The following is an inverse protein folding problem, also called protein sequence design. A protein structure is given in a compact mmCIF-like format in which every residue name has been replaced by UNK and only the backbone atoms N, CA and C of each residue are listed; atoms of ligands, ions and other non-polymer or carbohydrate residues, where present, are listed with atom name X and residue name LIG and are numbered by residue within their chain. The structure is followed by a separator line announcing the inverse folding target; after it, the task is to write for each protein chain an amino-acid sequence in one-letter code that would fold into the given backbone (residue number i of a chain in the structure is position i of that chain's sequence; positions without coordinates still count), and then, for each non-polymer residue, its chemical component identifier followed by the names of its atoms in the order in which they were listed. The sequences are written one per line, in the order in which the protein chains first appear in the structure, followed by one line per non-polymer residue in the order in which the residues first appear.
data_IF_645435937595
#
_entry.id   IF_645435937595
#
_cell.length_a   1.000
_cell.length_b   1.000
_cell.length_c   1.000
_cell.angle_alpha   90.00
_cell.angle_beta   90.00
_cell.angle_gamma   90.00
#
_symmetry.space_group_name_H-M   'P 1'
#
loop_
_entity.id
_entity.type
_entity.pdbx_description
1 polymer ?
#
# COMPACT_ATOMS: atom_id res chain seq x y z
N UNK A 1 39.66 41.69 63.99
CA UNK A 1 39.38 41.15 62.82
C UNK A 1 37.97 40.03 62.56
N UNK A 2 37.75 40.92 61.54
CA UNK A 2 36.48 39.99 60.62
C UNK A 2 36.28 39.38 59.81
N UNK A 3 36.09 38.19 59.89
CA UNK A 3 35.49 37.32 58.83
C UNK A 3 34.26 37.43 58.07
N UNK A 4 34.65 37.78 56.69
CA UNK A 4 33.60 37.83 55.96
C UNK A 4 33.61 36.43 55.06
N UNK A 5 32.19 35.80 55.31
CA UNK A 5 32.00 34.73 54.76
C UNK A 5 31.47 35.06 53.21
N UNK A 6 32.63 34.86 52.27
CA UNK A 6 31.98 34.35 50.72
C UNK A 6 30.58 33.50 50.59
N UNK A 7 29.39 33.98 50.72
CA UNK A 7 28.63 32.93 50.09
C UNK A 7 28.34 33.13 48.16
N UNK A 8 29.46 31.98 47.92
CA UNK A 8 29.11 31.85 46.24
C UNK A 8 28.39 31.13 46.08
N UNK A 9 26.85 31.94 45.49
CA UNK A 9 25.48 31.12 45.14
C UNK A 9 25.69 30.85 43.41
N UNK A 10 25.68 29.34 43.66
CA UNK A 10 26.00 28.72 42.12
C UNK A 10 24.72 28.48 41.41
N UNK A 11 24.12 29.74 40.58
CA UNK A 11 23.12 29.01 39.42
C UNK A 11 23.25 28.16 39.05
N UNK A 12 22.63 27.09 38.93
CA UNK A 12 22.44 26.10 38.10
C UNK A 12 21.10 26.58 37.14
N UNK A 13 21.77 26.77 35.42
CA UNK A 13 20.54 26.86 34.55
C UNK A 13 20.81 25.99 34.43
N UNK A 14 19.39 25.29 34.52
CA UNK A 14 18.69 24.18 33.63
C UNK A 14 18.60 24.63 32.23
N UNK A 15 19.17 24.10 31.14
CA UNK A 15 18.77 24.28 29.64
C UNK A 15 17.79 22.93 29.71
N UNK A 16 17.18 23.18 29.44
CA UNK A 16 15.39 22.34 28.97
C UNK A 16 16.14 22.99 27.57
N UNK A 17 16.36 21.84 26.90
CA UNK A 17 16.71 21.95 25.18
C UNK A 17 14.74 21.16 25.00
N UNK A 18 14.08 22.22 24.68
CA UNK A 18 13.19 22.32 23.97
C UNK A 18 13.57 21.21 22.96
N UNK A 19 13.06 19.52 22.88
CA UNK A 19 13.48 18.47 21.79
C UNK A 19 11.78 19.07 21.13
N UNK A 20 12.40 20.23 19.68
CA UNK A 20 11.28 20.30 18.98
C UNK A 20 10.63 19.12 18.19
N UNK A 21 9.89 18.82 18.83
CA UNK A 21 8.96 17.45 18.13
C UNK A 21 8.57 18.14 16.49
N UNK A 22 8.92 17.02 15.61
CA UNK A 22 9.16 17.32 14.35
C UNK A 22 7.19 17.72 14.13
N UNK A 23 7.04 18.42 12.83
CA UNK A 23 6.01 18.83 12.73
C UNK A 23 5.34 18.28 11.48
N UNK A 24 6.24 17.12 11.22
CA UNK A 24 5.60 16.22 10.13
C UNK A 24 5.80 14.54 10.85
N UNK A 25 5.13 13.88 9.90
CA UNK A 25 4.79 12.17 9.90
C UNK A 25 5.55 11.72 8.16
N UNK A 26 5.88 10.57 8.75
CA UNK A 26 6.86 9.88 7.55
C UNK A 26 5.76 8.72 7.78
N UNK A 27 5.21 8.19 6.76
CA UNK A 27 4.32 7.04 6.16
C UNK A 27 5.27 6.73 4.83
N UNK A 28 5.91 5.19 5.17
CA UNK A 28 6.19 4.30 3.95
C UNK A 28 5.09 4.10 3.41
N UNK A 29 4.97 3.71 2.05
CA UNK A 29 3.10 3.39 0.92
C UNK A 29 3.85 2.70 -0.06
N UNK A 30 2.81 2.43 -0.65
CA UNK A 30 3.22 1.61 -1.75
C UNK A 30 3.26 2.63 -3.21
N UNK A 31 4.03 2.65 -3.98
CA UNK A 31 3.90 3.09 -5.33
C UNK A 31 2.64 3.48 -5.61
N UNK A 32 1.44 2.34 -5.80
CA UNK A 32 0.68 2.29 -6.27
C UNK A 32 -0.53 3.01 -5.52
N UNK A 33 -0.57 2.81 -3.99
CA UNK A 33 -1.16 3.90 -3.13
C UNK A 33 -1.02 5.32 -3.34
N UNK A 34 0.51 5.39 -3.44
CA UNK A 34 0.79 7.51 -3.56
C UNK A 34 0.24 7.61 -4.68
N UNK A 35 0.80 7.03 -5.89
CA UNK A 35 0.30 7.20 -7.52
C UNK A 35 -1.12 7.93 -7.48
N UNK A 36 -2.42 7.04 -6.73
CA UNK A 36 -3.24 7.70 -6.56
C UNK A 36 -3.66 9.08 -6.65
N UNK A 37 -2.91 9.73 -5.66
CA UNK A 37 -2.74 11.10 -4.91
C UNK A 37 -3.71 10.91 -3.47
N UNK A 38 -4.34 10.08 -3.03
CA UNK A 38 -4.88 9.67 -2.15
C UNK A 38 -4.27 10.23 -0.67
N UNK A 39 -3.03 9.64 -0.47
CA UNK A 39 -2.60 10.10 0.55
C UNK A 39 -1.94 11.85 0.62
N UNK A 40 -1.94 12.27 -0.55
CA UNK A 40 -1.51 13.66 -0.60
C UNK A 40 -2.91 14.01 -0.55
N UNK A 41 -3.75 14.03 -1.05
CA UNK A 41 -5.37 14.14 -0.63
C UNK A 41 -5.42 14.68 0.94
N UNK A 42 -5.00 13.30 1.75
CA UNK A 42 -5.68 12.97 2.72
C UNK A 42 -5.13 13.51 3.98
N UNK A 43 -3.47 13.69 3.43
CA UNK A 43 -2.25 14.84 4.18
C UNK A 43 -2.73 15.80 3.90
N UNK A 44 -3.02 16.95 3.01
CA UNK A 44 -3.85 18.11 2.96
C UNK A 44 -4.53 18.46 3.85
N UNK A 45 -6.07 17.71 3.85
CA UNK A 45 -7.41 17.74 4.88
C UNK A 45 -6.26 18.01 6.10
N UNK A 46 -5.65 16.84 6.89
CA UNK A 46 -5.58 16.89 8.01
C UNK A 46 -4.54 17.78 8.43
N UNK A 47 -3.49 18.22 7.31
CA UNK A 47 -2.54 19.62 7.98
C UNK A 47 -3.14 20.60 8.06
N UNK A 48 -4.70 20.61 7.02
CA UNK A 48 -5.36 22.23 7.48
C UNK A 48 -6.33 21.92 8.82
N UNK A 49 -6.66 20.88 9.71
CA UNK A 49 -7.01 20.71 10.77
C UNK A 49 -5.96 21.14 12.47
N UNK A 50 -4.70 20.48 11.71
CA UNK A 50 -3.78 20.14 12.78
C UNK A 50 -2.60 20.60 13.19
N UNK A 51 -2.07 21.40 11.51
CA UNK A 51 -0.61 22.06 11.48
C UNK A 51 0.58 20.83 10.84
N UNK A 52 -0.09 19.08 11.53
CA UNK A 52 1.03 18.07 11.03
C UNK A 52 1.07 17.96 9.79
N UNK A 53 2.36 17.85 8.93
CA UNK A 53 2.73 17.53 7.35
C UNK A 53 2.41 15.99 7.45
N UNK A 54 2.03 15.77 6.72
CA UNK A 54 2.15 13.87 5.74
C UNK A 54 3.29 14.18 4.57
N UNK A 55 4.37 13.31 5.23
CA UNK A 55 5.33 12.80 3.98
C UNK A 55 5.49 11.72 3.58
N UNK A 56 4.92 11.00 2.67
CA UNK A 56 4.69 9.49 1.85
C UNK A 56 6.30 9.63 1.01
N UNK A 57 6.54 7.96 1.25
CA UNK A 57 7.37 7.21 0.58
C UNK A 57 6.70 6.53 0.31
N UNK A 58 6.49 6.46 -1.64
CA UNK A 58 6.22 5.16 -2.14
C UNK A 58 7.19 4.35 -2.89
N UNK A 59 7.23 3.29 -2.52
CA UNK A 59 7.77 1.83 -2.89
C UNK A 59 7.15 0.56 -3.04
N UNK A 60 8.12 -0.50 -3.68
CA UNK A 60 7.56 -1.37 -3.89
C UNK A 60 7.35 -2.28 -2.18
N UNK A 61 6.07 -3.12 -1.95
CA UNK A 61 5.41 -3.29 -0.53
C UNK A 61 6.34 -4.07 0.39
N UNK A 62 7.65 -4.86 -0.38
CA UNK A 62 8.42 -5.07 0.27
C UNK A 62 9.51 -4.37 0.68
N UNK A 63 9.79 -3.87 0.17
CA UNK A 63 10.98 -2.23 0.36
C UNK A 63 10.56 -1.29 1.21
N UNK A 64 9.19 -1.07 1.39
CA UNK A 64 8.35 -0.13 2.24
C UNK A 64 8.44 -0.77 3.52
N UNK A 65 7.90 -2.31 4.09
CA UNK A 65 8.38 -3.25 5.23
C UNK A 65 9.58 -2.81 5.39
N UNK A 66 10.55 -3.61 4.63
CA UNK A 66 11.96 -3.24 4.85
C UNK A 66 12.50 -1.78 5.55
N UNK A 67 11.75 -0.76 4.55
CA UNK A 67 12.28 0.88 5.13
C UNK A 67 11.59 0.73 6.64
N UNK A 68 10.42 0.44 6.38
CA UNK A 68 9.38 0.36 8.17
C UNK A 68 10.58 -0.29 9.67
N UNK A 69 11.11 -1.57 8.92
CA UNK A 69 11.40 -2.63 9.61
C UNK A 69 13.29 -1.58 10.46
N UNK A 70 13.82 -1.20 9.69
CA UNK A 70 14.64 -0.19 9.72
C UNK A 70 14.53 0.85 10.47
N UNK A 71 12.79 1.64 10.74
CA UNK A 71 13.17 2.38 11.52
C UNK A 71 12.36 3.94 10.85
N UNK A 72 12.53 3.59 9.02
CA UNK A 72 12.46 4.94 8.23
C UNK A 72 11.34 5.69 8.19
N UNK A 73 10.46 5.45 8.76
CA UNK A 73 8.80 5.76 8.97
C UNK A 73 8.58 6.24 10.67
N UNK A 74 7.15 6.63 10.56
CA UNK A 74 6.30 6.58 11.64
C UNK A 74 5.25 6.03 11.20
N UNK A 75 4.86 5.69 10.45
CA UNK A 75 3.47 4.76 9.81
C UNK A 75 3.73 4.02 8.68
N UNK A 76 3.70 2.68 8.60
CA UNK A 76 3.39 1.69 7.63
C UNK A 76 2.10 1.33 7.43
N UNK A 77 2.20 1.75 5.48
CA UNK A 77 0.52 1.69 5.25
C UNK A 77 0.58 0.91 3.97
N UNK A 78 -0.05 0.06 4.16
CA UNK A 78 0.60 -0.72 2.93
C UNK A 78 -1.08 -2.42 2.71
N UNK A 79 -0.56 -3.04 1.78
CA UNK A 79 -1.87 -4.07 1.40
C UNK A 79 -1.06 -5.44 1.54
N UNK A 80 -0.31 -5.93 2.21
CA UNK A 80 -0.02 -7.11 2.57
C UNK A 80 -0.49 -7.97 3.69
N UNK A 81 -1.36 -8.18 4.05
CA UNK A 81 -1.92 -8.76 4.80
C UNK A 81 -1.20 -9.61 5.75
N UNK A 82 -0.60 -10.56 5.07
CA UNK A 82 0.11 -11.57 5.72
C UNK A 82 1.27 -11.17 6.06
N UNK A 83 2.08 -10.13 5.69
CA UNK A 83 2.95 -9.35 6.15
C UNK A 83 3.04 -8.37 7.03
N UNK A 84 1.90 -7.41 7.06
CA UNK A 84 1.55 -6.73 7.84
C UNK A 84 1.14 -7.20 9.55
N UNK A 85 0.36 -8.71 9.41
CA UNK A 85 0.68 -9.54 10.62
C UNK A 85 2.00 -9.51 11.31
N UNK A 86 2.76 -10.46 10.72
CA UNK A 86 3.95 -10.53 11.03
C UNK A 86 5.00 -9.59 11.28
N UNK A 87 5.08 -8.27 10.33
CA UNK A 87 5.60 -6.99 10.91
C UNK A 87 4.97 -6.96 12.54
N UNK A 88 3.66 -7.00 13.31
CA UNK A 88 3.15 -6.69 14.23
C UNK A 88 3.90 -7.99 15.25
N UNK A 89 3.64 -9.16 15.09
CA UNK A 89 3.87 -10.14 15.40
C UNK A 89 5.47 -10.42 16.07
N UNK A 90 5.98 -9.69 15.17
CA UNK A 90 7.70 -9.76 15.38
C UNK A 90 7.89 -8.10 16.05
N UNK A 91 6.94 -7.56 16.69
CA UNK A 91 7.08 -6.32 17.63
C UNK A 91 7.18 -5.08 16.93
N UNK A 92 7.30 -4.89 15.49
CA UNK A 92 8.09 -4.13 14.97
C UNK A 92 6.85 -2.60 14.72
N UNK A 93 5.56 -3.20 15.19
CA UNK A 93 4.31 -1.85 14.73
C UNK A 93 3.44 -2.45 16.27
N UNK A 94 2.69 -1.71 16.73
CA UNK A 94 2.13 -1.40 17.92
C UNK A 94 0.45 -2.43 17.42
N UNK A 95 -0.13 -2.31 16.48
CA UNK A 95 -1.22 -2.83 16.15
C UNK A 95 -1.35 -2.55 14.59
N UNK A 96 -2.18 -3.30 13.80
CA UNK A 96 -2.66 -2.90 12.47
C UNK A 96 -4.14 -2.67 12.86
N UNK A 97 -4.30 -1.32 11.62
CA UNK A 97 -6.05 -1.21 11.35
C UNK A 97 -6.53 -1.31 10.23
N UNK A 98 -7.77 -2.27 10.05
CA UNK A 98 -8.19 -2.18 8.63
C UNK A 98 -8.57 -0.96 8.27
N UNK A 99 -8.20 0.07 7.13
CA UNK A 99 -8.21 0.79 6.90
C UNK A 99 -9.18 0.98 5.86
N UNK A 100 -9.02 0.64 4.79
CA UNK A 100 -9.61 0.85 3.34
C UNK A 100 -9.71 -0.39 2.79
N UNK A 101 -10.11 -1.03 1.46
CA UNK A 101 -10.28 -1.72 0.46
C UNK A 101 -10.61 -1.47 -0.78
N UNK A 102 -9.56 -2.20 -1.85
CA UNK A 102 -9.93 -2.15 -3.03
C UNK A 102 -9.86 -3.61 -3.96
N UNK A 103 -10.38 -3.67 -5.29
CA UNK A 103 -9.45 -5.01 -5.33
C UNK A 103 -8.67 -5.50 -6.64
N UNK A 104 -8.13 -6.46 -6.78
CA UNK A 104 -7.31 -6.82 -8.16
C UNK A 104 -8.35 -7.40 -9.26
N UNK A 105 -8.47 -6.78 -10.49
CA UNK A 105 -8.69 -7.18 -11.35
C UNK A 105 -7.95 -7.97 -12.58
N UNK A 106 -8.60 -8.63 -12.84
CA UNK A 106 -7.54 -9.56 -14.49
C UNK A 106 -8.24 -8.44 -15.59
N UNK A 107 -7.23 -8.41 -16.01
CA UNK A 107 -7.41 -7.75 -17.55
C UNK A 107 -6.91 -8.17 -19.06
N UNK A 108 -6.69 -8.00 -20.04
CA UNK A 108 -6.49 -8.72 -20.65
C UNK A 108 -7.31 -8.64 -22.40
N UNK A 109 -6.93 -8.93 -23.39
CA UNK A 109 -7.51 -8.25 -24.87
C UNK A 109 -8.59 -7.78 -25.30
N UNK A 110 -9.13 -7.11 -25.63
CA UNK A 110 -11.15 -6.92 -25.62
C UNK A 110 -11.31 -8.10 -26.72
N UNK A 111 -11.06 -8.92 -27.10
CA UNK A 111 -11.40 -9.30 -28.05
C UNK A 111 -11.60 -10.83 -27.01
N UNK A 112 -10.44 -10.98 -25.96
CA UNK A 112 -10.99 -12.23 -25.07
C UNK A 112 -10.98 -13.66 -26.02
N UNK A 113 -9.52 -13.79 -26.21
CA UNK A 113 -9.40 -15.38 -26.95
C UNK A 113 -9.46 -16.67 -26.17
N UNK A 114 -9.60 -16.26 -24.87
CA UNK A 114 -9.75 -17.15 -23.41
C UNK A 114 -11.34 -17.49 -23.09
N UNK A 115 -11.74 -16.33 -23.34
CA UNK A 115 -13.15 -16.42 -23.31
C UNK A 115 -13.69 -16.19 -22.28
N UNK A 116 -12.69 -15.70 -21.00
CA UNK A 116 -13.00 -15.42 -19.87
C UNK A 116 -13.79 -14.75 -19.03
N UNK A 117 -14.47 -13.75 -20.08
CA UNK A 117 -15.34 -12.50 -19.59
C UNK A 117 -16.74 -13.07 -19.06
N UNK A 118 -17.08 -14.04 -19.43
CA UNK A 118 -18.37 -14.79 -19.32
C UNK A 118 -18.27 -16.01 -17.94
N UNK A 119 -16.89 -16.08 -17.68
CA UNK A 119 -17.11 -16.65 -15.71
C UNK A 119 -17.68 -16.22 -14.47
N UNK A 120 -17.68 -17.05 -13.83
CA UNK A 120 -17.82 -16.32 -12.28
C UNK A 120 -17.58 -16.77 -11.33
N UNK A 121 -16.27 -18.00 -12.07
CA UNK A 121 -15.44 -17.49 -10.75
C UNK A 121 -13.88 -17.72 -11.13
N UNK A 122 -13.21 -17.47 -10.07
CA UNK A 122 -11.60 -17.25 -10.73
C UNK A 122 -10.60 -18.39 -11.21
N UNK A 123 -11.35 -19.58 -10.10
CA UNK A 123 -10.54 -20.90 -10.42
C UNK A 123 -10.06 -21.34 -11.74
N UNK A 124 -11.39 -21.06 -12.28
CA UNK A 124 -11.76 -21.97 -13.76
C UNK A 124 -10.91 -20.47 -14.82
N UNK A 125 -11.16 -19.65 -14.45
CA UNK A 125 -10.36 -17.98 -15.55
C UNK A 125 -8.40 -18.95 -15.34
N UNK A 126 -8.67 -19.25 -13.96
CA UNK A 126 -6.89 -19.57 -13.99
C UNK A 126 -6.38 -20.80 -14.41
N UNK A 127 -7.38 -21.59 -14.80
CA UNK A 127 -7.29 -22.59 -15.05
C UNK A 127 -7.19 -22.74 -17.38
N UNK A 128 -8.07 -21.78 -16.85
CA UNK A 128 -7.74 -21.45 -18.68
C UNK A 128 -6.50 -20.83 -19.05
N UNK A 129 -6.33 -19.69 -18.37
CA UNK A 129 -4.97 -19.43 -18.80
C UNK A 129 -3.85 -20.28 -18.58
N UNK A 130 -3.99 -20.87 -17.72
CA UNK A 130 -2.76 -21.85 -17.24
C UNK A 130 -2.77 -23.04 -18.10
N UNK A 131 -3.35 -23.04 -18.91
CA UNK A 131 -3.21 -24.37 -20.11
C UNK A 131 -2.33 -24.01 -21.08
N UNK A 132 -2.00 -22.93 -21.40
CA UNK A 132 -0.67 -22.88 -22.46
C UNK A 132 -0.99 -22.31 -23.30
N UNK A 133 -1.95 -22.06 -23.82
CA UNK A 133 -2.74 -21.23 -24.98
C UNK A 133 -2.88 -19.52 -24.82
N UNK A 134 -2.64 -19.30 -24.07
CA UNK A 134 -2.43 -17.64 -23.55
C UNK A 134 -1.57 -17.29 -23.06
N UNK A 135 -1.11 -16.14 -23.23
CA UNK A 135 -0.43 -15.36 -22.54
C UNK A 135 -0.49 -14.59 -21.59
N UNK A 136 0.55 -14.41 -20.19
CA UNK A 136 0.25 -14.49 -18.89
C UNK A 136 1.10 -13.48 -18.47
N UNK A 137 1.16 -12.05 -17.96
CA UNK A 137 1.93 -11.05 -17.92
C UNK A 137 2.37 -10.73 -16.56
N UNK A 138 3.33 -11.90 -15.88
CA UNK A 138 3.83 -11.28 -14.20
C UNK A 138 4.53 -9.90 -13.90
N UNK A 139 4.60 -9.05 -13.13
CA UNK A 139 4.78 -8.48 -12.21
C UNK A 139 6.47 -8.93 -12.17
N UNK A 140 6.75 -10.17 -11.52
CA UNK A 140 8.00 -10.90 -11.32
C UNK A 140 9.05 -9.94 -10.41
N UNK A 141 8.11 -9.18 -9.63
CA UNK A 141 9.32 -8.23 -8.89
C UNK A 141 9.04 -8.05 -7.59
N UNK A 142 8.64 -8.85 -7.18
CA UNK A 142 7.70 -8.72 -5.15
C UNK A 142 7.33 -7.79 -4.40
N UNK A 143 6.30 -7.48 -5.68
CA UNK A 143 5.21 -6.14 -5.03
C UNK A 143 4.62 -6.89 -4.77
N UNK A 144 3.23 -5.57 -3.79
CA UNK A 144 2.11 -6.76 -3.67
C UNK A 144 1.08 -6.92 -4.45
N UNK A 145 0.79 -6.71 -5.55
CA UNK A 145 0.31 -7.52 -6.79
C UNK A 145 0.98 -8.67 -7.29
N UNK A 146 2.12 -8.57 -7.38
CA UNK A 146 3.16 -10.17 -7.76
C UNK A 146 2.69 -10.94 -6.40
N UNK A 147 2.86 -10.33 -5.21
CA UNK A 147 2.29 -11.61 -4.22
C UNK A 147 0.88 -12.56 -4.21
N UNK A 148 0.27 -10.61 -4.83
CA UNK A 148 -0.98 -11.54 -4.87
C UNK A 148 -1.52 -12.43 -6.05
N UNK A 149 -1.21 -12.39 -6.99
CA UNK A 149 -1.01 -13.25 -8.24
C UNK A 149 -0.38 -14.41 -8.05
N UNK A 150 1.13 -14.47 -7.54
CA UNK A 150 1.58 -15.71 -6.95
C UNK A 150 0.65 -16.67 -6.04
N UNK A 151 0.07 -15.82 -5.01
CA UNK A 151 -0.93 -16.95 -3.92
C UNK A 151 -2.14 -17.14 -4.53
N UNK A 152 -2.91 -16.82 -5.69
CA UNK A 152 -4.06 -17.18 -6.30
C UNK A 152 -3.48 -18.56 -7.21
N UNK A 153 -2.24 -18.48 -7.98
CA UNK A 153 -1.68 -19.17 -8.16
C UNK A 153 -1.45 -20.71 -7.54
N UNK A 154 -0.93 -20.11 -6.30
CA UNK A 154 -0.99 -21.12 -5.23
C UNK A 154 -2.02 -22.06 -4.80
N UNK A 155 -2.96 -21.28 -4.63
CA UNK A 155 -4.02 -21.44 -3.60
C UNK A 155 -4.80 -22.31 -4.23
N UNK A 156 -4.96 -22.84 -5.91
CA UNK A 156 -5.47 -23.33 -7.09
C UNK A 156 -4.86 -24.37 -7.14
N UNK A 157 -3.49 -24.40 -6.78
CA UNK A 157 -2.44 -25.69 -7.39
C UNK A 157 -1.91 -25.93 -8.34
N UNK A 158 -2.31 -24.58 -9.78
CA UNK A 158 -1.57 -23.91 -10.36
C UNK A 158 0.20 -24.20 -10.45
N UNK A 159 0.51 -24.92 -11.35
CA UNK A 159 1.72 -24.56 -11.60
C UNK A 159 1.95 -23.43 -12.88
N UNK A 160 2.49 -22.66 -12.23
CA UNK A 160 3.13 -21.49 -13.63
C UNK A 160 4.80 -20.99 -13.39
N UNK A 161 5.63 -21.84 -12.70
CA UNK A 161 6.75 -20.90 -12.77
C UNK A 161 7.21 -22.13 -13.67
N UNK A 162 9.11 -21.43 -14.22
CA UNK A 162 8.77 -21.99 -15.91
C UNK A 162 8.26 -22.19 -16.81
N UNK A 163 6.82 -21.82 -17.19
CA UNK A 163 5.94 -22.47 -17.72
C UNK A 163 6.21 -21.19 -19.24
N UNK A 164 6.38 -21.23 -20.63
CA UNK A 164 6.12 -20.60 -21.51
C UNK A 164 5.06 -19.40 -21.77
N UNK A 165 4.04 -19.26 -21.01
CA UNK A 165 3.12 -18.77 -20.88
C UNK A 165 2.99 -17.52 -20.23
N UNK A 166 3.91 -18.03 -19.35
CA UNK A 166 3.80 -17.76 -18.04
C UNK A 166 5.47 -16.22 -18.22
N UNK A 167 4.67 -14.88 -18.49
CA UNK A 167 6.16 -14.51 -18.26
C UNK A 167 6.58 -13.44 -17.82
N UNK A 168 7.06 -13.46 -16.82
CA UNK A 168 8.06 -12.23 -16.42
C UNK A 168 8.79 -11.36 -16.87
N UNK A 169 8.56 -10.28 -16.14
CA UNK A 169 9.12 -8.57 -16.75
C UNK A 169 10.27 -8.12 -15.96
N UNK A 170 10.00 -8.55 -14.42
CA UNK A 170 10.60 -7.88 -13.27
C UNK A 170 10.39 -6.44 -13.41
N UNK A 171 9.30 -5.79 -13.74
CA UNK A 171 8.99 -4.61 -13.37
C UNK A 171 7.83 -4.05 -13.26
N UNK A 172 7.21 -2.53 -13.12
CA UNK A 172 6.50 -2.14 -12.40
C UNK A 172 5.08 -2.69 -13.11
N UNK A 173 4.24 -1.90 -12.62
CA UNK A 173 2.34 -2.55 -13.13
C UNK A 173 2.35 -1.88 -14.27
N UNK A 174 2.88 -0.56 -14.40
CA UNK A 174 2.23 0.45 -15.61
C UNK A 174 2.65 -0.53 -16.76
N UNK A 175 4.49 -0.84 -16.58
CA UNK A 175 5.21 -1.52 -17.79
C UNK A 175 4.31 -2.75 -18.47
N UNK A 176 3.96 -3.36 -16.98
CA UNK A 176 3.52 -5.01 -17.33
C UNK A 176 2.13 -4.55 -17.89
N UNK A 177 1.42 -3.41 -17.67
CA UNK A 177 0.39 -3.34 -18.68
C UNK A 177 0.36 -2.90 -20.27
N UNK A 178 1.21 -2.15 -20.42
CA UNK A 178 2.10 -1.92 -21.95
C UNK A 178 2.70 -3.40 -22.08
N UNK A 179 3.10 -4.33 -21.49
CA UNK A 179 3.88 -4.98 -22.31
C UNK A 179 2.54 -6.33 -22.55
N UNK A 180 1.76 -6.62 -21.66
CA UNK A 180 0.62 -7.06 -21.61
C UNK A 180 -0.22 -6.73 -22.78
N UNK A 181 -0.76 -5.60 -23.01
CA UNK A 181 -1.44 -4.47 -24.66
C UNK A 181 -0.56 -5.16 -25.47
N UNK A 182 0.36 -4.69 -25.76
CA UNK A 182 1.63 -5.30 -27.18
C UNK A 182 1.36 -7.02 -27.35
N UNK A 183 1.49 -7.40 -26.34
CA UNK A 183 1.60 -8.98 -26.73
C UNK A 183 0.67 -10.06 -26.46
N UNK A 184 -0.50 -9.22 -26.68
CA UNK A 184 -2.32 -9.38 -26.37
C UNK A 184 -2.34 -10.42 -25.20
N UNK A 185 -1.68 -10.24 -24.33
CA UNK A 185 -1.70 -11.01 -22.78
C UNK A 185 -2.75 -10.67 -21.49
N UNK A 186 -3.15 -11.79 -21.24
CA UNK A 186 -3.54 -11.78 -19.62
C UNK A 186 -2.30 -10.67 -18.25
N UNK A 187 -3.19 -10.07 -17.57
CA UNK A 187 -2.45 -9.78 -16.63
C UNK A 187 -3.77 -10.01 -15.21
N UNK A 188 -2.63 -9.46 -14.22
CA UNK A 188 -3.64 -9.15 -12.93
C UNK A 188 -2.98 -7.90 -12.39
N UNK A 189 -4.02 -6.61 -12.30
CA UNK A 189 -3.49 -5.59 -11.88
C UNK A 189 -4.82 -4.48 -10.42
N UNK A 190 -4.05 -4.26 -9.89
CA UNK A 190 -5.00 -3.61 -8.80
C UNK A 190 -6.24 -2.53 -9.45
N UNK A 191 -7.36 -1.92 -8.98
CA UNK A 191 -8.34 -1.24 -9.67
C UNK A 191 -7.75 -0.26 -9.52
N UNK A 192 -7.00 0.56 -8.82
CA UNK A 192 -6.56 1.77 -8.74
C UNK A 192 -5.49 2.41 -9.81
N UNK A 193 -4.43 1.31 -10.13
CA UNK A 193 -3.69 1.17 -10.94
C UNK A 193 -4.43 1.16 -12.41
N UNK A 194 -5.26 0.17 -12.37
CA UNK A 194 -6.10 -0.02 -14.30
C UNK A 194 -6.90 1.43 -14.43
N UNK A 195 -7.42 2.12 -13.02
CA UNK A 195 -8.38 3.48 -13.74
C UNK A 195 -7.63 4.44 -14.09
N UNK A 196 -6.41 4.57 -13.18
CA UNK A 196 -5.23 5.55 -13.70
C UNK A 196 -4.21 4.98 -14.84
N UNK A 197 -4.50 3.84 -15.25
CA UNK A 197 -3.38 3.59 -16.58
C UNK A 197 -4.13 3.97 -18.31
N UNK A 198 -3.34 4.73 -18.92
CA UNK A 198 -3.90 5.29 -19.93
C UNK A 198 -3.97 5.07 -21.02
N UNK A 199 -2.93 3.71 -21.32
CA UNK A 199 -2.77 3.11 -22.89
C UNK A 199 -3.72 1.58 -22.50
N UNK A 200 -5.38 2.03 -22.69
CA UNK A 200 -6.51 1.00 -22.55
C UNK A 200 -6.83 0.35 -23.89
N UNK A 201 -5.70 0.82 -25.26
CA UNK A 201 -6.45 0.29 -26.74
C UNK A 201 -6.92 -1.19 -26.59
N UNK A 202 -5.78 -1.89 -26.33
CA UNK A 202 -5.62 -3.37 -26.57
C UNK A 202 -6.23 -3.98 -25.28
N UNK A 203 -6.20 -3.53 -24.23
CA UNK A 203 -6.85 -4.27 -23.07
C UNK A 203 -8.14 -3.45 -22.59
N UNK A 204 -9.12 -4.82 -21.66
CA UNK A 204 -10.22 -4.08 -20.79
C UNK A 204 -10.34 -5.26 -19.88
N UNK A 205 -11.30 -4.79 -18.66
CA UNK A 205 -11.15 -6.08 -17.56
C UNK A 205 -11.96 -6.94 -18.16
N UNK A 206 -11.86 -8.21 -18.12
CA UNK A 206 -12.28 -9.38 -18.50
C UNK A 206 -12.56 -10.20 -17.21
N UNK A 207 -12.70 -9.81 -15.73
CA UNK A 207 -12.76 -10.32 -14.28
C UNK A 207 -12.96 -9.69 -13.11
N UNK A 208 -13.41 -8.99 -12.50
CA UNK A 208 -13.81 -8.74 -10.96
C UNK A 208 -15.00 -8.91 -10.17
N UNK A 209 -14.92 -8.82 -8.74
CA UNK A 209 -15.85 -8.57 -7.80
C UNK A 209 -16.04 -10.47 -7.64
N UNK A 210 -14.62 -10.66 -7.34
CA UNK A 210 -14.57 -11.81 -6.82
C UNK A 210 -14.33 -12.25 -5.64
N UNK A 211 -13.94 -12.75 -4.45
CA UNK A 211 -13.70 -12.62 -2.92
C UNK A 211 -12.16 -12.51 -2.85
N UNK A 212 -11.69 -13.52 -3.88
CA UNK A 212 -10.50 -13.72 -4.24
C UNK A 212 -9.40 -12.54 -4.57
N UNK A 213 -9.98 -11.55 -5.38
CA UNK A 213 -9.59 -10.13 -5.60
C UNK A 213 -9.61 -9.29 -4.67
N UNK A 214 -10.13 -9.52 -3.54
CA UNK A 214 -10.06 -8.18 -2.59
C UNK A 214 -8.98 -8.37 -2.21
N UNK A 215 -8.53 -6.46 -2.01
CA UNK A 215 -7.14 -6.68 -1.73
C UNK A 215 -7.01 -5.31 -0.32
N UNK A 216 -7.21 -5.28 0.84
CA UNK A 216 -7.45 -4.68 2.26
C UNK A 216 -5.77 -4.09 2.57
N UNK A 217 -5.87 -2.69 2.66
CA UNK A 217 -5.07 -1.98 3.40
C UNK A 217 -4.90 -1.83 4.80
N UNK A 218 -3.85 -2.17 5.26
CA UNK A 218 -3.49 -1.76 6.61
C UNK A 218 -2.92 -0.89 6.97
N UNK A 219 -2.91 -0.29 8.74
CA UNK A 219 -2.57 1.15 8.49
C UNK A 219 -1.41 0.46 10.20
N UNK A 220 -0.54 1.35 10.39
CA UNK A 220 0.24 0.70 11.33
C UNK A 220 1.36 1.37 12.27
N UNK A 221 1.30 2.04 13.50
CA UNK A 221 2.47 2.97 13.74
C UNK A 221 4.18 2.06 13.73
N UNK A 222 4.54 2.39 13.93
CA UNK A 222 5.62 1.74 14.71
C UNK A 222 6.08 1.51 16.01
N UNK A 223 6.95 0.57 16.47
CA UNK A 223 6.77 0.71 17.81
C UNK A 223 8.22 1.18 18.54
N UNK A 224 7.49 2.36 18.95
CA UNK A 224 8.57 3.44 19.91
C UNK A 224 9.25 2.64 20.56
N UNK A 225 9.11 1.54 21.36
CA UNK A 225 10.13 0.60 22.11
C UNK A 225 11.47 0.26 21.18
N UNK A 226 11.06 0.21 19.64
CA UNK A 226 12.08 -0.38 18.76
C UNK A 226 12.99 0.41 18.58
N UNK A 227 12.11 2.07 18.20
CA UNK A 227 12.31 3.26 17.58
C UNK A 227 12.01 4.44 18.22
N UNK A 228 12.69 4.73 19.25
CA UNK A 228 12.75 5.87 20.03
C UNK A 228 12.20 7.18 19.14
N UNK A 229 12.55 7.33 17.96
CA UNK A 229 12.21 8.93 17.22
C UNK A 229 11.09 8.49 16.90
N UNK A 230 10.21 7.58 16.57
CA UNK A 230 8.76 7.80 16.41
C UNK A 230 7.69 8.96 16.87
N UNK A 231 7.17 9.58 16.31
CA UNK A 231 6.33 10.53 17.03
C UNK A 231 4.98 9.66 17.08
N UNK A 232 5.08 8.88 18.10
CA UNK A 232 3.80 7.87 18.60
C UNK A 232 2.22 9.00 18.81
N UNK A 233 2.21 10.01 19.13
CA UNK A 233 1.19 10.42 19.78
C UNK A 233 0.51 11.32 18.48
N UNK A 234 1.26 12.22 17.42
CA UNK A 234 1.18 12.40 16.23
C UNK A 234 0.41 11.30 15.35
N UNK A 235 1.29 10.03 15.58
CA UNK A 235 0.71 9.02 14.57
C UNK A 235 -0.45 8.40 15.00
N UNK A 236 -0.81 8.14 16.04
CA UNK A 236 -2.22 8.20 16.50
C UNK A 236 -2.99 9.03 16.38
N UNK A 237 -3.11 10.20 16.51
CA UNK A 237 -4.12 10.97 16.35
C UNK A 237 -4.27 10.82 14.89
N UNK A 238 -3.26 10.74 13.89
CA UNK A 238 -4.04 10.76 12.17
C UNK A 238 -4.45 9.43 11.88
N UNK A 239 -3.77 8.09 12.41
CA UNK A 239 -4.42 7.16 12.43
C UNK A 239 -5.91 7.14 13.03
N UNK A 240 -6.33 7.77 14.06
CA UNK A 240 -7.49 8.02 14.41
C UNK A 240 -8.71 8.77 13.77
N UNK A 241 -8.08 10.33 13.45
CA UNK A 241 -8.42 10.77 12.31
C UNK A 241 -8.88 9.97 10.67
N UNK A 242 -8.11 8.87 10.47
CA UNK A 242 -8.40 8.31 9.38
C UNK A 242 -9.60 7.28 9.69
N UNK A 243 -9.74 6.88 10.67
CA UNK A 243 -10.67 6.27 11.15
C UNK A 243 -11.60 6.97 11.88
N UNK A 244 -12.05 7.84 12.04
CA UNK A 244 -13.06 8.76 12.11
C UNK A 244 -14.07 8.71 10.93
N UNK A 245 -15.54 9.22 11.14
CA UNK A 245 -16.34 9.36 10.01
C UNK A 245 -16.08 10.30 8.93
N UNK A 246 -15.10 11.30 9.66
CA UNK A 246 -14.85 12.23 8.87
C UNK A 246 -13.38 11.80 7.77
N UNK A 247 -12.74 11.37 8.04
CA UNK A 247 -11.49 10.27 7.28
C UNK A 247 -11.66 9.19 6.47
N UNK A 248 -13.42 8.74 7.18
CA UNK A 248 -13.74 7.44 6.19
C UNK A 248 -14.53 7.99 5.00
N UNK A 249 -14.95 9.30 5.72
CA UNK A 249 -15.96 9.97 4.31
C UNK A 249 -14.79 10.75 3.16
N UNK A 250 -13.70 11.03 3.98
CA UNK A 250 -12.57 11.37 2.74
C UNK A 250 -12.51 10.26 1.69
N UNK A 251 -12.37 9.44 2.26
CA UNK A 251 -11.38 8.21 1.60
C UNK A 251 -12.57 7.31 0.46
N UNK A 252 -13.77 7.42 1.15
CA UNK A 252 -15.15 6.76 0.74
C UNK A 252 -15.51 8.08 -0.89
N UNK A 253 -15.30 9.33 -0.60
CA UNK A 253 -15.72 10.22 -1.95
C UNK A 253 -14.34 10.63 -2.66
N UNK A 254 -13.56 9.95 -2.19
CA UNK A 254 -11.76 10.37 -2.93
C UNK A 254 -12.45 9.53 -4.76
N UNK A 255 -12.21 10.25 -5.61
CA UNK A 255 -12.17 9.84 -7.28
C UNK A 255 -11.22 9.95 -7.93
N UNK A 256 -10.93 9.18 -8.93
CA UNK A 256 -10.01 9.58 -9.76
C UNK A 256 -10.69 9.29 -11.34
N UNK A 257 -10.84 10.30 -11.86
CA UNK A 257 -11.42 10.19 -13.32
C UNK A 257 -12.74 9.74 -13.35
N UNK A 258 -13.65 10.80 -12.52
CA UNK A 258 -15.19 10.05 -11.84
C UNK A 258 -15.66 8.45 -11.20
N UNK A 259 -14.15 7.86 -10.89
CA UNK A 259 -14.06 6.60 -10.37
C UNK A 259 -14.00 6.53 -8.47
N UNK A 260 -14.71 5.89 -7.92
CA UNK A 260 -14.34 5.77 -6.78
C UNK A 260 -12.71 4.35 -6.84
N UNK A 261 -11.74 4.45 -6.10
CA UNK A 261 -10.89 3.55 -6.09
C UNK A 261 -10.82 2.93 -5.20
N UNK A 262 -11.25 3.33 -3.78
CA UNK A 262 -11.08 2.50 -2.12
C UNK A 262 -12.60 2.78 -1.84
N UNK A 263 -12.78 1.75 -0.67
CA UNK A 263 -13.81 1.66 -0.16
C UNK A 263 -13.46 1.61 1.41
N UNK A 264 -14.33 1.40 2.09
CA UNK A 264 -14.03 1.61 3.64
C UNK A 264 -15.00 0.10 4.17
N UNK A 265 -14.95 0.02 5.48
CA UNK A 265 -15.03 -1.23 5.68
C UNK A 265 -16.45 -0.58 6.96
N UNK A 266 -17.95 -0.96 6.41
CA UNK A 266 -19.11 -0.82 6.93
C UNK A 266 -18.95 -0.97 8.78
#
# INVERSE_FOLDING_TARGET
MRHIFNYLFLFIIIFSSSISARDYLIIQSTTSTVSTGLLEYLGDEFFKETGIEIRTVGVGTGQAIKNATRGDADILLVHSKKDEIKFIEEGLGIKRYDLMYNDFVIVGPRADPAKIKNLKDLKSILKILSSGNFKFISRDDNSGTHKKEVSLWSKFDFNFEEKGWYIKTGSGMISTLNIASEMNAYTITDRATWITFKNKNFLEVLFEKDENLFNPYGIMVLNPENYPHVELEKSNQFINWLLSAQGKNLIKNFKVSNNQLFFIYE
#
